data_IF_527303354747
#
_entry.id   IF_527303354747
#
_cell.length_a   1.000
_cell.length_b   1.000
_cell.length_c   1.000
_cell.angle_alpha   90.00
_cell.angle_beta   90.00
_cell.angle_gamma   90.00
#
_symmetry.space_group_name_H-M   'P 1'
#
loop_
_entity.id
_entity.type
_entity.pdbx_description
1 polymer ?
#
# COMPACT_ATOMS: atom_id res chain seq x y z
N UNK A 1 6.94 -4.93 -5.54
CA UNK A 1 8.25 -5.00 -6.80
C UNK A 1 9.37 -4.20 -6.04
N UNK A 2 9.36 -3.30 -4.88
CA UNK A 2 10.00 -2.31 -4.50
C UNK A 2 11.21 -3.23 -3.53
N UNK A 3 10.75 -4.62 -2.76
CA UNK A 3 11.22 -4.95 -1.62
C UNK A 3 12.45 -6.49 -2.12
N UNK A 4 11.56 -6.53 -3.69
CA UNK A 4 12.67 -7.73 -4.30
C UNK A 4 13.60 -6.96 -5.24
N UNK A 5 13.80 -5.49 -5.64
CA UNK A 5 14.63 -4.87 -6.93
C UNK A 5 15.48 -4.18 -5.73
N UNK A 6 15.19 -4.36 -4.13
CA UNK A 6 16.26 -4.26 -3.41
C UNK A 6 16.97 -5.17 -2.72
N UNK A 7 16.90 -6.10 -2.76
CA UNK A 7 17.23 -7.47 -2.18
C UNK A 7 18.12 -7.61 -3.51
N UNK A 8 17.26 -7.84 -4.36
CA UNK A 8 18.44 -8.16 -5.55
C UNK A 8 19.36 -7.31 -6.40
N UNK A 9 19.43 -6.24 -5.72
CA UNK A 9 20.35 -5.37 -6.31
C UNK A 9 19.67 -4.49 -7.80
N UNK A 10 18.64 -4.46 -8.45
CA UNK A 10 18.22 -4.54 -9.59
C UNK A 10 18.49 -2.93 -10.19
N UNK A 11 19.49 -2.96 -10.92
CA UNK A 11 19.84 -1.33 -11.48
C UNK A 11 18.51 -0.93 -11.90
N UNK A 12 18.28 0.57 -12.02
CA UNK A 12 16.59 1.39 -12.07
C UNK A 12 16.69 0.91 -13.52
N UNK A 13 17.71 0.74 -14.59
CA UNK A 13 16.88 1.40 -15.93
C UNK A 13 16.62 -0.47 -16.96
N UNK A 14 16.52 -1.43 -15.57
CA UNK A 14 16.03 -2.69 -15.99
C UNK A 14 14.53 -2.90 -14.74
N UNK A 15 14.37 -2.30 -13.82
CA UNK A 15 13.14 -2.34 -13.17
C UNK A 15 11.88 -2.18 -13.86
N UNK A 16 11.47 -1.55 -14.95
CA UNK A 16 10.82 -1.51 -15.79
C UNK A 16 10.16 -2.49 -16.65
N UNK A 17 11.47 -2.91 -16.72
CA UNK A 17 11.55 -4.10 -17.81
C UNK A 17 10.99 -5.25 -17.16
N UNK A 18 11.59 -5.61 -15.88
CA UNK A 18 11.31 -6.58 -14.79
C UNK A 18 9.91 -6.61 -14.55
N UNK A 19 9.34 -5.57 -14.42
CA UNK A 19 8.13 -5.09 -13.84
C UNK A 19 7.07 -5.91 -14.76
N UNK A 20 7.56 -5.55 -16.10
CA UNK A 20 6.44 -5.40 -17.29
C UNK A 20 6.28 -6.95 -17.44
N UNK A 21 7.17 -7.85 -17.07
CA UNK A 21 7.35 -9.39 -17.06
C UNK A 21 6.48 -10.11 -16.18
N UNK A 22 5.56 -9.25 -15.29
CA UNK A 22 4.48 -9.35 -14.31
C UNK A 22 3.47 -8.80 -14.18
N UNK A 23 3.46 -8.19 -15.74
CA UNK A 23 2.04 -7.71 -16.19
C UNK A 23 1.23 -8.24 -16.92
N UNK A 24 -0.17 -8.64 -16.53
CA UNK A 24 -1.40 -9.63 -16.98
C UNK A 24 -2.44 -8.52 -17.51
N UNK A 25 -3.40 -9.47 -18.10
CA UNK A 25 -4.21 -8.62 -18.52
C UNK A 25 -4.80 -7.42 -19.19
N UNK A 26 -5.30 -6.70 -18.82
CA UNK A 26 -5.31 -5.20 -18.91
C UNK A 26 -3.92 -4.23 -18.54
N UNK A 27 -3.64 -4.74 -17.91
CA UNK A 27 -1.89 -4.09 -17.73
C UNK A 27 -0.70 -4.73 -18.74
N UNK A 28 -0.99 -5.53 -19.34
CA UNK A 28 -0.68 -6.21 -20.55
C UNK A 28 -0.50 -5.24 -21.99
N UNK A 29 -1.57 -5.17 -21.99
CA UNK A 29 -2.23 -4.06 -23.18
C UNK A 29 -2.29 -2.74 -23.02
N UNK A 30 -2.07 -2.22 -21.46
CA UNK A 30 -1.08 -1.42 -21.22
C UNK A 30 0.14 -0.43 -21.62
N UNK A 31 1.03 -1.36 -21.36
CA UNK A 31 2.51 -1.47 -21.44
C UNK A 31 3.13 -0.95 -22.85
N UNK A 32 2.66 -1.21 -23.77
CA UNK A 32 3.05 -1.23 -25.06
C UNK A 32 2.99 0.04 -25.17
N UNK A 33 1.35 0.81 -24.75
CA UNK A 33 1.70 2.19 -25.20
C UNK A 33 2.24 3.07 -24.60
N UNK A 34 2.12 2.83 -23.04
CA UNK A 34 3.57 3.49 -22.17
C UNK A 34 4.95 3.46 -22.73
N UNK A 35 5.64 2.62 -23.14
CA UNK A 35 6.58 2.70 -23.91
C UNK A 35 6.68 3.12 -24.84
N UNK A 36 5.71 3.09 -25.73
CA UNK A 36 5.64 4.38 -27.22
C UNK A 36 5.32 5.85 -26.89
N UNK A 37 5.04 6.31 -25.53
CA UNK A 37 5.00 7.46 -24.57
C UNK A 37 6.00 8.24 -24.22
N UNK A 38 6.81 7.13 -23.26
CA UNK A 38 8.04 7.25 -22.39
C UNK A 38 9.51 6.75 -23.04
N UNK A 39 10.50 7.38 -23.75
CA UNK A 39 11.33 6.69 -23.94
C UNK A 39 12.14 5.79 -22.74
N UNK A 40 13.56 4.66 -23.31
CA UNK A 40 13.65 3.59 -22.55
C UNK A 40 14.31 4.02 -21.42
N UNK A 41 15.01 5.02 -21.12
CA UNK A 41 15.51 5.80 -20.03
C UNK A 41 14.73 6.46 -19.20
N UNK A 42 13.21 5.86 -18.67
CA UNK A 42 12.33 6.72 -18.13
C UNK A 42 12.62 6.04 -16.43
N UNK A 43 12.73 7.41 -15.65
CA UNK A 43 12.77 6.16 -14.09
C UNK A 43 11.74 6.02 -13.65
N UNK A 44 11.91 4.60 -12.86
CA UNK A 44 11.41 3.85 -11.95
C UNK A 44 10.21 4.80 -11.49
N UNK A 45 10.28 5.68 -10.89
CA UNK A 45 9.37 6.36 -10.11
C UNK A 45 8.56 6.84 -11.08
N UNK A 46 8.77 7.94 -12.01
CA UNK A 46 7.28 7.85 -13.28
C UNK A 46 6.99 6.61 -13.33
N UNK A 47 7.22 5.62 -14.02
CA UNK A 47 6.72 4.10 -14.34
C UNK A 47 5.28 4.06 -13.17
N UNK A 48 6.02 3.82 -11.80
CA UNK A 48 5.14 3.49 -10.91
C UNK A 48 3.89 4.58 -10.71
N UNK A 49 4.49 5.98 -10.43
CA UNK A 49 3.28 6.94 -10.88
C UNK A 49 2.53 6.45 -11.75
N UNK A 50 2.51 6.16 -12.89
CA UNK A 50 1.56 6.29 -13.78
C UNK A 50 1.10 4.31 -13.67
N UNK A 51 1.53 3.79 -13.27
CA UNK A 51 0.45 2.13 -12.95
C UNK A 51 -0.48 2.38 -12.00
N UNK A 52 0.35 3.48 -10.83
CA UNK A 52 -0.71 3.54 -9.26
C UNK A 52 -2.17 4.64 -10.28
N UNK A 53 -1.75 5.64 -11.17
CA UNK A 53 -2.80 6.30 -11.74
C UNK A 53 -4.01 5.39 -11.98
N UNK A 54 -3.08 4.32 -13.19
CA UNK A 54 -3.90 3.83 -14.15
C UNK A 54 -4.99 2.47 -13.26
N UNK A 55 -4.02 2.28 -12.51
CA UNK A 55 -4.35 0.80 -12.00
C UNK A 55 -5.04 0.80 -10.20
N UNK A 56 -3.87 1.52 -9.63
CA UNK A 56 -4.11 1.90 -8.01
C UNK A 56 -5.65 2.58 -7.72
N UNK A 57 -6.29 2.81 -8.63
CA UNK A 57 -8.21 3.37 -8.13
C UNK A 57 -9.06 2.09 -8.44
N UNK A 58 -8.63 1.16 -9.42
CA UNK A 58 -9.46 -0.03 -10.22
C UNK A 58 -9.43 -1.46 -9.05
N UNK A 59 -8.20 -1.13 -7.76
CA UNK A 59 -8.13 -2.45 -6.67
C UNK A 59 -8.30 -1.75 -5.30
N UNK A 60 -8.13 -0.70 -4.87
CA UNK A 60 -7.85 -0.34 -3.39
C UNK A 60 -8.11 0.47 -2.93
N UNK A 61 -9.70 1.10 -2.43
CA UNK A 61 -9.96 2.31 -1.67
C UNK A 61 -10.17 1.46 -0.37
N UNK A 62 -8.98 1.42 0.35
CA UNK A 62 -8.78 1.14 1.47
C UNK A 62 -9.57 1.71 2.64
N UNK A 63 -9.83 2.79 2.28
CA UNK A 63 -10.74 3.80 3.57
C UNK A 63 -12.32 3.47 3.30
N UNK A 64 -12.79 3.30 1.68
CA UNK A 64 -14.29 2.71 1.71
C UNK A 64 -14.40 1.22 2.06
N UNK A 65 -13.08 0.17 1.87
CA UNK A 65 -12.91 -0.80 2.57
C UNK A 65 -13.23 -0.77 4.20
N UNK A 66 -12.30 -0.22 4.89
CA UNK A 66 -12.33 0.38 6.20
C UNK A 66 -14.14 0.72 6.55
N UNK A 67 -14.32 1.92 5.96
CA UNK A 67 -16.08 2.22 6.25
C UNK A 67 -17.18 1.29 6.27
N UNK A 68 -16.66 0.09 5.03
CA UNK A 68 -17.93 -1.26 4.90
C UNK A 68 -17.27 -2.85 5.95
N UNK A 69 -16.30 -2.32 6.31
CA UNK A 69 -15.71 -3.44 7.33
C UNK A 69 -16.19 -3.77 8.21
N UNK A 70 -17.24 -4.56 8.63
CA UNK A 70 -18.51 -5.48 9.55
C UNK A 70 -17.94 -5.87 10.04
N UNK A 71 -18.11 -7.11 11.24
CA UNK A 71 -17.72 -7.88 11.96
C UNK A 71 -18.51 -8.92 11.48
N UNK A 72 -17.80 -9.71 10.87
CA UNK A 72 -18.60 -11.04 10.22
C UNK A 72 -17.30 -12.13 10.68
N UNK A 73 -18.38 -13.17 12.10
CA UNK A 73 -17.67 -14.14 12.51
C UNK A 73 -17.12 -13.64 13.93
N UNK A 74 -15.95 -14.22 14.15
CA UNK A 74 -14.89 -13.93 15.14
C UNK A 74 -14.51 -12.53 15.39
N UNK A 75 -14.23 -11.92 16.90
CA UNK A 75 -13.60 -10.47 16.70
C UNK A 75 -12.48 -10.67 16.23
N UNK A 76 -11.55 -11.73 16.32
CA UNK A 76 -10.04 -11.97 16.06
C UNK A 76 -9.95 -11.87 13.98
N UNK A 77 -11.12 -12.29 13.59
CA UNK A 77 -10.93 -12.62 12.14
C UNK A 77 -11.45 -10.55 11.62
N UNK A 78 -12.18 -10.02 12.65
CA UNK A 78 -12.44 -8.67 12.37
C UNK A 78 -10.89 -8.00 12.55
N UNK A 79 -10.28 -8.19 13.27
CA UNK A 79 -9.40 -7.51 14.19
C UNK A 79 -8.01 -7.82 12.69
N UNK A 80 -7.76 -8.77 12.47
CA UNK A 80 -7.10 -8.92 11.73
C UNK A 80 -7.47 -8.36 10.26
N UNK A 81 -7.99 -8.07 9.52
CA UNK A 81 -8.84 -7.99 8.89
C UNK A 81 -8.93 -5.83 8.74
N UNK A 82 -9.00 -5.65 9.94
CA UNK A 82 -9.14 -3.91 10.53
C UNK A 82 -7.28 -3.45 10.23
N UNK A 83 -6.48 -4.79 10.65
CA UNK A 83 -4.91 -4.06 11.01
C UNK A 83 -4.48 -4.22 9.54
N UNK A 84 -4.83 -5.18 8.78
CA UNK A 84 -4.57 -4.86 6.94
C UNK A 84 -4.45 -3.95 6.19
N UNK A 85 -6.29 -3.54 6.90
CA UNK A 85 -6.57 -2.28 6.26
C UNK A 85 -6.06 -0.97 6.64
N UNK A 86 -5.91 -1.02 7.88
CA UNK A 86 -4.60 0.27 8.68
C UNK A 86 -3.40 0.43 7.71
N UNK A 87 -3.05 -1.06 7.71
CA UNK A 87 -1.55 -0.78 7.29
C UNK A 87 -1.43 -0.03 5.62
N UNK A 88 -2.76 -0.06 4.82
CA UNK A 88 -3.18 0.46 3.58
C UNK A 88 -3.42 2.01 3.42
N UNK A 89 -3.72 2.51 4.75
CA UNK A 89 -4.38 4.16 4.90
C UNK A 89 -3.16 4.89 5.58
N UNK A 90 -3.59 6.16 4.89
CA UNK A 90 -2.44 6.85 5.44
C UNK A 90 -3.16 7.68 6.83
N UNK A 91 -2.32 7.98 8.00
CA UNK A 91 -2.85 8.65 9.28
C UNK A 91 -3.28 10.07 8.82
N UNK A 92 -3.47 10.96 7.73
CA UNK A 92 -4.13 11.95 7.89
C UNK A 92 -5.71 11.72 7.66
N UNK A 93 -5.61 10.38 6.93
CA UNK A 93 -7.02 10.22 5.64
C UNK A 93 -7.68 9.20 7.08
N UNK A 94 -7.23 8.55 8.02
CA UNK A 94 -7.57 7.87 8.73
C UNK A 94 -8.15 8.76 9.99
N UNK A 95 -7.55 9.63 10.22
CA UNK A 95 -8.38 10.73 10.70
C UNK A 95 -9.70 11.22 10.63
N UNK A 96 -9.61 11.85 9.22
CA UNK A 96 -10.80 12.25 8.81
C UNK A 96 -11.92 11.36 8.59
N UNK A 97 -11.38 9.99 8.42
CA UNK A 97 -12.78 8.62 8.02
C UNK A 97 -13.69 8.57 9.91
N UNK A 98 -12.41 8.86 10.88
CA UNK A 98 -12.65 8.23 12.28
C UNK A 98 -13.90 9.60 12.61
N UNK A 99 -13.95 10.83 12.06
CA UNK A 99 -14.74 12.21 12.49
C UNK A 99 -15.88 12.21 11.85
N UNK A 100 -15.97 11.26 10.72
CA UNK A 100 -17.06 11.05 9.41
C UNK A 100 -17.55 10.31 9.96
N UNK A 101 -17.30 8.87 10.53
CA UNK A 101 -17.83 7.28 11.07
C UNK A 101 -18.38 7.57 12.26
N UNK A 102 -17.85 8.33 13.40
CA UNK A 102 -17.95 8.40 15.00
C UNK A 102 -17.15 7.28 15.47
N UNK A 103 -16.36 6.23 14.86
CA UNK A 103 -15.23 5.64 15.41
C UNK A 103 -13.88 5.69 15.90
N UNK A 104 -14.45 6.65 17.26
CA UNK A 104 -13.37 7.45 17.66
C UNK A 104 -12.83 6.04 19.11
N UNK A 105 -13.21 5.63 19.24
CA UNK A 105 -13.00 4.81 20.90
C UNK A 105 -11.86 3.18 19.91
N UNK A 106 -12.57 2.83 19.23
CA UNK A 106 -11.28 1.59 18.56
C UNK A 106 -10.01 2.55 17.79
N UNK A 107 -9.95 3.83 17.13
CA UNK A 107 -9.08 4.12 16.62
C UNK A 107 -8.05 4.82 17.66
N UNK A 108 -8.86 5.03 18.95
CA UNK A 108 -7.74 5.50 20.00
C UNK A 108 -7.26 4.18 20.55
N UNK A 109 -8.15 3.28 20.61
CA UNK A 109 -7.36 2.08 21.25
C UNK A 109 -5.83 1.64 20.28
N UNK A 110 -5.98 1.53 19.22
CA UNK A 110 -5.23 0.86 18.05
C UNK A 110 -3.83 1.72 17.71
N UNK A 111 -4.18 3.39 18.10
CA UNK A 111 -3.21 4.73 17.69
C UNK A 111 -2.59 4.87 19.23
N UNK A 112 -3.22 4.43 20.61
CA UNK A 112 -2.41 4.18 22.01
C UNK A 112 -1.61 3.14 21.52
N UNK A 113 -2.22 1.55 20.87
CA UNK A 113 -1.58 0.47 20.36
C UNK A 113 -0.01 0.98 19.72
N UNK A 114 -0.20 1.50 18.58
CA UNK A 114 0.92 1.78 17.88
C UNK A 114 1.86 2.76 18.14
N UNK A 115 1.29 3.75 19.23
CA UNK A 115 2.01 4.49 20.12
C UNK A 115 2.72 4.03 21.23
N UNK A 116 1.93 3.21 21.93
CA UNK A 116 2.93 2.35 22.70
C UNK A 116 3.84 1.54 21.61
N UNK A 117 3.54 0.37 20.56
CA UNK A 117 4.92 0.00 19.92
C UNK A 117 5.77 1.11 19.45
N UNK A 118 5.90 1.94 19.21
CA UNK A 118 7.12 2.74 18.86
C UNK A 118 7.45 3.26 19.68
N UNK A 119 7.15 3.39 21.09
CA UNK A 119 8.14 3.09 22.24
C UNK A 119 8.60 1.70 22.49
N UNK A 120 8.55 0.69 22.31
CA UNK A 120 9.27 -0.90 21.94
C UNK A 120 10.19 -1.14 20.89
N UNK A 121 10.58 -0.26 19.94
CA UNK A 121 11.42 -0.23 18.61
C UNK A 121 12.69 0.04 19.00
N UNK A 122 12.88 0.64 20.17
CA UNK A 122 14.53 0.70 20.40
C UNK A 122 15.19 -0.15 20.70
N UNK A 123 15.32 -1.43 19.84
CA UNK A 123 16.13 -2.38 20.00
C UNK A 123 17.59 -1.97 19.59
N UNK A 124 18.16 -1.77 20.65
CA UNK A 124 19.73 -1.61 20.04
C UNK A 124 20.30 -2.90 19.92
N UNK A 125 20.26 -3.07 18.56
CA UNK A 125 21.97 -4.28 18.06
C UNK A 125 23.05 -3.93 18.90
N UNK A 126 23.61 -4.70 19.54
CA UNK A 126 24.77 -5.07 20.34
C UNK A 126 25.32 -5.71 19.68
N UNK A 127 26.24 -5.48 19.14
CA UNK A 127 27.88 -6.75 19.03
C UNK A 127 28.12 -7.06 17.93
#
# INVERSE_FOLDING_TARGET
CKQFFKVDGVPDGRKIQLASMHMFDIALVWYPQYVKKYPDNTPWDHFEVKVIKRFGVLYDDPIVELKNLKQAGSVQTYQEAFEALLNRVNLPELVAVSDMVGVTDSLQITLNALSGLNSYQTIRVRG
#
